data_IF_757655614696
#
_entry.id   IF_757655614696
#
_cell.length_a   1.000
_cell.length_b   1.000
_cell.length_c   1.000
_cell.angle_alpha   90.00
_cell.angle_beta   90.00
_cell.angle_gamma   90.00
#
_symmetry.space_group_name_H-M   'P 1'
#
loop_
_entity.id
_entity.type
_entity.pdbx_description
1 polymer ?
#
# COMPACT_ATOMS: atom_id res chain seq x y z
N UNK A 1 -15.11 -29.68 -7.14
CA UNK A 1 -14.79 -28.92 -5.66
C UNK A 1 -13.78 -28.42 -6.15
N UNK A 2 -13.40 -26.71 -5.83
CA UNK A 2 -12.46 -26.59 -5.32
C UNK A 2 -12.51 -26.09 -3.97
N UNK A 3 -11.18 -26.85 -3.24
CA UNK A 3 -11.20 -26.72 -1.87
C UNK A 3 -10.82 -25.14 -1.73
N UNK A 4 -11.59 -24.92 -0.60
CA UNK A 4 -11.32 -23.68 0.06
C UNK A 4 -10.00 -23.18 0.27
N UNK A 5 -9.07 -23.43 0.04
CA UNK A 5 -7.57 -22.69 1.03
C UNK A 5 -7.87 -21.17 1.77
N UNK A 6 -7.21 -21.49 2.62
CA UNK A 6 -6.99 -20.49 3.98
C UNK A 6 -6.20 -19.52 3.24
N UNK A 7 -6.58 -18.29 3.94
CA UNK A 7 -5.67 -16.97 3.22
C UNK A 7 -4.17 -17.28 3.63
N UNK A 8 -3.26 -17.87 4.21
CA UNK A 8 -2.22 -18.49 4.65
C UNK A 8 -1.60 -19.21 3.64
N UNK A 9 -2.57 -20.16 3.06
CA UNK A 9 -1.79 -20.66 1.78
C UNK A 9 -1.85 -20.48 0.47
N UNK A 10 -2.84 -19.30 0.47
CA UNK A 10 -3.48 -18.25 -0.20
C UNK A 10 -2.25 -17.11 -0.81
N UNK A 11 -1.23 -16.79 0.26
CA UNK A 11 -0.21 -15.86 0.68
C UNK A 11 0.97 -16.41 0.08
N UNK A 12 0.93 -17.51 0.35
CA UNK A 12 2.59 -18.39 1.20
C UNK A 12 2.70 -19.90 0.43
N UNK A 13 1.33 -20.50 -0.79
CA UNK A 13 1.33 -21.15 -0.44
C UNK A 13 1.38 -22.35 0.04
N UNK A 14 0.75 -23.64 -0.78
CA UNK A 14 0.24 -24.79 0.33
C UNK A 14 1.55 -25.54 1.48
N UNK A 15 1.46 -25.79 2.45
CA UNK A 15 2.74 -26.06 3.56
C UNK A 15 3.40 -27.41 2.98
N UNK A 16 4.73 -26.96 2.83
CA UNK A 16 5.16 -28.63 2.43
C UNK A 16 5.87 -29.11 3.59
N UNK A 17 6.15 -28.53 4.56
CA UNK A 17 6.75 -29.05 6.01
C UNK A 17 5.62 -29.89 6.99
N UNK A 18 5.54 -30.54 6.78
CA UNK A 18 4.72 -31.78 7.92
C UNK A 18 5.73 -32.28 9.28
N UNK A 19 6.62 -31.76 9.61
CA UNK A 19 7.17 -31.75 10.80
C UNK A 19 7.83 -30.77 11.50
N UNK A 20 6.99 -30.74 12.34
CA UNK A 20 7.68 -30.09 13.96
C UNK A 20 6.89 -30.71 14.93
N UNK A 21 7.93 -31.17 16.23
CA UNK A 21 7.09 -32.23 17.11
C UNK A 21 7.07 -30.66 17.81
N UNK A 22 6.08 -30.89 19.41
CA UNK A 22 6.26 -30.19 20.33
C UNK A 22 7.04 -30.15 21.40
N UNK A 23 8.05 -29.31 21.55
CA UNK A 23 9.02 -28.71 22.68
C UNK A 23 8.02 -28.36 23.83
N UNK A 24 7.75 -28.78 24.91
CA UNK A 24 7.72 -28.50 26.15
C UNK A 24 7.66 -26.85 26.89
N UNK A 25 7.12 -26.71 27.11
CA UNK A 25 7.20 -24.90 27.70
C UNK A 25 8.06 -24.92 28.93
N UNK A 26 8.56 -23.89 29.42
CA UNK A 26 9.55 -23.18 30.53
C UNK A 26 10.24 -22.14 30.30
N UNK A 27 9.45 -20.66 30.90
CA UNK A 27 9.76 -19.43 31.07
C UNK A 27 9.43 -18.70 29.69
N UNK A 28 8.85 -19.43 28.89
CA UNK A 28 8.62 -17.63 27.84
C UNK A 28 7.06 -17.80 27.44
N UNK A 29 5.65 -18.98 28.55
CA UNK A 29 4.50 -18.49 28.75
C UNK A 29 4.03 -17.06 28.94
N UNK A 30 4.79 -16.58 30.13
CA UNK A 30 4.37 -15.63 30.82
C UNK A 30 4.59 -14.44 30.40
N UNK A 31 5.31 -14.20 29.24
CA UNK A 31 6.04 -13.07 28.56
C UNK A 31 4.75 -13.29 27.21
N UNK A 32 4.64 -13.98 26.36
CA UNK A 32 3.54 -14.45 25.17
C UNK A 32 2.08 -13.83 26.10
N UNK A 33 1.61 -14.12 27.70
CA UNK A 33 0.18 -13.96 27.78
C UNK A 33 -0.11 -12.53 28.25
N UNK A 34 1.01 -11.79 28.49
CA UNK A 34 1.05 -10.30 28.68
C UNK A 34 0.96 -9.56 27.61
N UNK A 35 1.71 -9.46 26.67
CA UNK A 35 1.85 -9.06 24.88
C UNK A 35 0.80 -9.43 24.20
N UNK A 36 0.14 -10.61 24.85
CA UNK A 36 -1.59 -10.72 24.00
C UNK A 36 -2.38 -9.46 24.34
N UNK A 37 -2.89 -9.53 26.05
CA UNK A 37 -3.43 -8.88 26.92
C UNK A 37 -3.15 -7.77 26.73
N UNK A 38 -2.20 -6.85 25.89
CA UNK A 38 -1.97 -5.39 25.96
C UNK A 38 -2.48 -5.39 24.49
N UNK A 39 -2.45 -6.12 23.25
CA UNK A 39 -2.99 -6.13 22.02
C UNK A 39 -4.38 -6.81 21.79
N UNK A 40 -5.00 -7.25 22.83
CA UNK A 40 -6.35 -7.57 22.90
C UNK A 40 -6.29 -8.41 21.89
N UNK A 41 -5.58 -9.61 21.96
CA UNK A 41 -5.42 -11.04 21.28
C UNK A 41 -5.50 -12.30 22.02
N UNK A 42 -6.47 -13.38 21.45
CA UNK A 42 -6.21 -14.64 21.54
C UNK A 42 -4.54 -14.87 22.06
N UNK A 43 -3.92 -15.54 23.17
CA UNK A 43 -2.37 -15.76 23.02
C UNK A 43 -2.03 -16.95 21.67
N UNK A 44 -3.02 -17.77 21.34
CA UNK A 44 -2.83 -18.13 20.26
C UNK A 44 -2.28 -17.80 19.18
N UNK A 45 -2.70 -16.54 18.76
CA UNK A 45 -2.07 -15.72 18.03
C UNK A 45 -1.10 -15.11 17.53
N UNK A 46 -0.45 -15.28 18.82
CA UNK A 46 0.62 -14.95 19.03
C UNK A 46 2.01 -15.43 18.72
N UNK A 47 1.44 -17.15 18.95
CA UNK A 47 2.68 -18.40 19.22
C UNK A 47 3.26 -18.25 17.70
N UNK A 48 3.19 -17.66 16.72
CA UNK A 48 3.95 -18.32 15.45
C UNK A 48 4.56 -17.31 14.79
N UNK A 49 4.71 -16.12 15.77
CA UNK A 49 5.45 -14.66 15.31
C UNK A 49 6.66 -14.95 16.50
N UNK A 50 7.65 -14.61 15.67
CA UNK A 50 8.72 -14.08 16.72
C UNK A 50 8.47 -13.13 17.62
N UNK A 51 9.69 -12.81 18.48
CA UNK A 51 9.56 -11.57 19.83
C UNK A 51 9.87 -10.51 18.94
N UNK A 52 10.64 -10.15 17.79
CA UNK A 52 10.77 -8.76 16.99
C UNK A 52 9.28 -8.29 16.78
N UNK A 53 8.69 -9.77 15.97
CA UNK A 53 7.59 -9.32 15.77
C UNK A 53 6.50 -8.78 16.40
N UNK A 54 6.60 -9.54 18.01
CA UNK A 54 5.65 -8.89 18.77
C UNK A 54 6.06 -7.56 19.32
N UNK A 55 6.77 -7.21 19.19
CA UNK A 55 7.42 -5.60 19.41
C UNK A 55 7.06 -5.05 18.82
N UNK A 56 7.12 -5.57 17.10
CA UNK A 56 6.16 -4.75 16.42
C UNK A 56 5.15 -4.42 15.98
N UNK A 57 4.24 -5.30 16.35
CA UNK A 57 2.78 -5.31 17.12
C UNK A 57 2.55 -4.53 18.37
N UNK A 58 3.20 -3.88 19.23
CA UNK A 58 2.96 -3.44 20.44
C UNK A 58 3.52 -2.08 20.16
N UNK A 59 4.55 -2.15 19.46
CA UNK A 59 4.54 -0.59 18.88
C UNK A 59 3.30 0.41 18.14
N UNK A 60 3.01 -0.62 16.94
CA UNK A 60 1.62 0.04 16.46
C UNK A 60 0.49 -0.05 17.42
N UNK A 61 0.42 -1.13 18.07
CA UNK A 61 -0.91 -0.68 18.84
C UNK A 61 -0.51 0.54 20.06
N UNK A 62 0.29 0.99 20.65
CA UNK A 62 0.82 1.67 21.35
C UNK A 62 0.81 3.27 20.55
N UNK A 63 0.67 3.10 19.14
CA UNK A 63 1.14 4.37 18.56
C UNK A 63 -0.17 5.13 18.28
N UNK A 64 0.15 6.37 18.65
CA UNK A 64 -1.38 7.60 18.49
C UNK A 64 -0.66 8.49 17.87
N UNK A 65 -1.50 8.94 16.48
CA UNK A 65 -0.66 10.45 15.65
C UNK A 65 -0.64 11.07 16.75
N UNK A 66 -0.25 12.12 16.01
CA UNK A 66 0.73 13.43 16.98
C UNK A 66 -1.06 14.44 16.96
N UNK A 67 -1.24 15.42 17.88
CA UNK A 67 -1.92 16.03 17.78
C UNK A 67 -1.56 17.46 16.00
N UNK A 68 -2.72 17.67 15.46
CA UNK A 68 -2.59 18.00 13.89
C UNK A 68 -2.31 17.19 13.27
N UNK A 69 -2.18 15.68 13.16
CA UNK A 69 -2.04 14.71 12.00
C UNK A 69 -3.37 13.49 12.21
N UNK A 70 -4.84 14.20 13.21
CA UNK A 70 -5.71 13.40 13.77
C UNK A 70 -6.48 13.15 11.97
N UNK A 71 -7.25 12.34 12.00
CA UNK A 71 -8.09 11.76 11.13
C UNK A 71 -8.78 12.86 10.07
N UNK A 72 -9.05 11.75 8.85
CA UNK A 72 -9.71 12.73 8.04
C UNK A 72 -10.35 14.08 8.53
N UNK A 73 -10.05 15.59 8.06
CA UNK A 73 -10.61 16.60 8.43
C UNK A 73 -12.25 16.81 8.54
N UNK A 74 -13.19 16.97 9.28
CA UNK A 74 -14.64 17.22 9.19
C UNK A 74 -14.97 17.65 8.10
N UNK A 75 -14.02 18.78 7.49
CA UNK A 75 -14.29 19.86 6.56
C UNK A 75 -14.26 19.16 4.90
N UNK A 76 -13.55 17.76 5.06
CA UNK A 76 -13.23 17.25 4.04
C UNK A 76 -14.38 16.32 3.69
N UNK A 77 -15.24 16.70 2.27
CA UNK A 77 -16.47 15.95 1.91
C UNK A 77 -16.38 14.79 1.96
N UNK A 78 -17.73 13.83 2.48
CA UNK A 78 -17.94 12.67 2.31
C UNK A 78 -17.72 11.79 1.10
N UNK A 79 -17.87 12.10 -0.23
CA UNK A 79 -17.64 11.35 -1.27
C UNK A 79 -15.74 11.60 -1.77
N UNK A 80 -14.96 12.57 -0.75
CA UNK A 80 -13.56 12.98 -1.03
C UNK A 80 -12.98 11.96 0.39
N UNK A 81 -13.58 11.10 1.36
CA UNK A 81 -13.00 10.51 2.37
C UNK A 81 -12.84 8.71 1.54
N UNK A 82 -12.10 8.45 2.01
CA UNK A 82 -11.75 6.36 1.83
C UNK A 82 -11.01 6.34 2.83
N UNK A 83 -11.09 5.01 2.67
CA UNK A 83 -10.31 4.16 3.82
C UNK A 83 -9.41 2.80 3.17
N UNK A 84 -8.58 2.57 4.01
CA UNK A 84 -8.18 1.12 3.56
C UNK A 84 -7.39 0.38 4.67
N UNK A 85 -7.71 -1.16 4.73
CA UNK A 85 -7.68 -2.37 5.83
C UNK A 85 -5.72 -2.89 6.00
N UNK A 86 -5.23 -2.38 6.11
CA UNK A 86 -3.65 -2.38 6.08
C UNK A 86 -3.75 -4.22 7.09
N UNK A 87 -4.30 -5.25 6.71
CA UNK A 87 -3.84 -6.48 7.09
C UNK A 87 -2.64 -7.01 7.42
N UNK A 88 -2.40 -7.14 8.90
CA UNK A 88 -0.77 -7.95 9.15
C UNK A 88 -1.13 -9.29 9.38
N UNK A 89 -0.11 -10.04 9.39
CA UNK A 89 -0.40 -11.04 9.56
C UNK A 89 1.38 -12.49 9.97
N UNK A 90 1.23 -13.61 10.69
CA UNK A 90 2.32 -14.37 10.68
C UNK A 90 2.55 -14.42 9.29
N UNK A 91 3.74 -14.52 9.26
CA UNK A 91 4.42 -15.57 8.05
C UNK A 91 4.96 -16.72 8.63
N UNK A 92 5.60 -17.65 7.58
CA UNK A 92 6.06 -18.49 7.95
C UNK A 92 7.44 -18.75 8.72
N UNK A 93 8.35 -18.02 8.82
CA UNK A 93 9.45 -18.02 10.05
C UNK A 93 9.02 -16.66 11.13
N UNK A 94 7.89 -16.28 11.36
CA UNK A 94 7.00 -15.50 12.46
C UNK A 94 7.39 -14.31 12.03
N UNK A 95 8.11 -13.66 11.36
CA UNK A 95 7.75 -12.16 10.51
C UNK A 95 6.71 -11.82 10.48
N UNK A 96 6.37 -10.21 10.72
CA UNK A 96 5.16 -10.01 9.70
C UNK A 96 5.09 -9.74 8.60
N UNK A 97 3.74 -9.74 7.97
CA UNK A 97 3.43 -9.94 6.74
C UNK A 97 2.57 -8.87 6.64
N UNK A 98 2.68 -8.09 5.63
CA UNK A 98 1.10 -7.43 4.67
C UNK A 98 0.26 -8.07 3.84
N UNK A 99 -1.00 -7.94 3.82
CA UNK A 99 -1.83 -8.36 2.43
C UNK A 99 -2.23 -7.46 1.33
N UNK A 100 -1.85 -7.61 0.43
CA UNK A 100 -1.90 -6.47 -0.72
C UNK A 100 -2.68 -7.56 -1.90
N UNK A 101 -2.80 -6.42 -2.87
CA UNK A 101 -3.67 -6.77 -3.86
C UNK A 101 -3.58 -6.53 -5.52
N UNK A 102 -3.40 -7.33 -6.15
CA UNK A 102 -3.18 -6.38 -7.52
C UNK A 102 -4.74 -6.01 -7.94
N UNK A 103 -5.22 -5.09 -8.47
CA UNK A 103 -6.19 -4.25 -8.92
C UNK A 103 -6.41 -5.16 -10.20
N UNK A 104 -7.74 -5.24 -10.72
CA UNK A 104 -8.81 -5.95 -11.91
C UNK A 104 -8.42 -4.86 -12.75
N UNK A 105 -7.46 -4.79 -13.78
CA UNK A 105 -7.07 -4.75 -14.96
C UNK A 105 -8.12 -3.98 -15.34
N UNK A 106 -9.42 -4.48 -15.16
CA UNK A 106 -10.81 -4.19 -16.18
C UNK A 106 -11.57 -2.33 -15.20
N UNK A 107 -10.53 -2.28 -14.28
CA UNK A 107 -11.29 -1.04 -13.39
C UNK A 107 -10.98 0.18 -14.06
N UNK A 108 -11.66 0.85 -14.11
CA UNK A 108 -12.05 2.39 -14.93
C UNK A 108 -10.56 3.76 -14.22
N UNK A 109 -10.43 2.91 -13.04
CA UNK A 109 -8.98 3.95 -12.40
C UNK A 109 -7.92 3.05 -11.46
N UNK A 110 -7.34 3.43 -11.78
CA UNK A 110 -5.84 2.55 -10.70
C UNK A 110 -5.52 1.01 -11.53
N UNK A 111 -6.54 0.45 -12.41
CA UNK A 111 -6.69 -0.42 -12.95
C UNK A 111 -5.19 -1.52 -13.24
N UNK A 112 -5.00 -2.48 -12.50
CA UNK A 112 -3.82 -3.17 -12.33
C UNK A 112 -2.62 -3.19 -11.38
N UNK A 113 -2.62 -1.72 -10.60
CA UNK A 113 -1.99 -1.62 -9.55
C UNK A 113 -2.11 -2.25 -8.17
N UNK A 114 -0.96 -2.32 -7.63
CA UNK A 114 -0.91 -2.69 -6.25
C UNK A 114 -1.65 -2.22 -5.06
N UNK A 115 -2.46 -2.24 -4.49
CA UNK A 115 -3.26 -1.67 -3.59
C UNK A 115 -3.36 -2.12 -1.99
N UNK A 116 -3.18 -1.74 -1.01
CA UNK A 116 -4.17 -2.38 0.06
C UNK A 116 -5.48 -1.89 0.19
N UNK A 117 -6.48 -3.10 0.59
CA UNK A 117 -7.83 -3.55 0.20
C UNK A 117 -8.39 -1.89 0.86
N UNK A 118 -9.61 -1.77 -0.17
CA UNK A 118 -10.24 -0.51 0.72
C UNK A 118 -10.65 0.66 -0.03
N UNK A 119 -11.58 1.39 -0.16
CA UNK A 119 -12.67 2.45 -0.90
C UNK A 119 -13.17 3.33 -0.32
N UNK A 120 -13.92 4.11 -0.83
CA UNK A 120 -14.30 5.29 -0.58
C UNK A 120 -15.65 4.99 0.66
N UNK A 121 -15.61 6.28 1.35
CA UNK A 121 -16.56 6.11 2.19
C UNK A 121 -18.04 6.27 1.66
N UNK A 122 -19.04 5.30 1.84
CA UNK A 122 -20.52 5.70 1.46
C UNK A 122 -21.39 6.09 2.46
N UNK A 123 -22.55 6.67 2.24
CA UNK A 123 -23.53 7.37 3.81
C UNK A 123 -23.88 6.30 4.71
N UNK A 124 -23.91 5.13 3.97
CA UNK A 124 -24.31 3.90 4.87
C UNK A 124 -23.29 3.61 5.97
N UNK A 125 -22.18 4.37 5.64
CA UNK A 125 -20.82 3.53 6.51
C UNK A 125 -21.29 4.08 7.87
N UNK A 126 -20.75 3.78 8.74
CA UNK A 126 -20.88 4.19 10.25
C UNK A 126 -19.61 5.03 10.84
N UNK A 127 -18.61 5.02 10.25
CA UNK A 127 -17.50 5.49 10.33
C UNK A 127 -16.37 4.89 9.34
N UNK A 128 -14.94 5.54 9.21
CA UNK A 128 -14.30 5.27 8.35
C UNK A 128 -13.71 3.94 8.30
N UNK A 129 -13.44 3.22 9.98
CA UNK A 129 -13.02 1.91 10.25
C UNK A 129 -13.67 0.90 9.33
N UNK A 130 -15.35 1.40 9.27
CA UNK A 130 -15.93 0.34 8.92
C UNK A 130 -15.97 0.49 7.25
N UNK A 131 -15.88 1.34 6.68
CA UNK A 131 -15.52 1.74 5.63
C UNK A 131 -14.27 0.72 5.07
N UNK A 132 -13.31 1.16 5.81
CA UNK A 132 -11.68 0.27 5.02
C UNK A 132 -12.23 -1.85 5.72
N UNK A 133 -13.22 -1.95 6.09
CA UNK A 133 -13.30 -3.33 6.82
C UNK A 133 -14.46 -3.82 6.01
N UNK A 134 -15.84 -2.92 5.52
CA UNK A 134 -16.71 -3.38 4.36
C UNK A 134 -15.91 -3.48 2.87
N UNK A 135 -15.14 -2.14 2.49
CA UNK A 135 -14.23 -2.88 0.90
C UNK A 135 -13.08 -4.13 1.26
N UNK A 136 -12.78 -4.22 2.63
CA UNK A 136 -11.44 -5.09 2.21
C UNK A 136 -12.40 -6.84 2.51
N UNK A 137 -13.60 -6.93 2.94
CA UNK A 137 -14.62 -7.86 2.95
C UNK A 137 -15.27 -8.18 1.40
N UNK A 138 -15.74 -7.06 0.49
CA UNK A 138 -16.08 -6.99 -0.71
C UNK A 138 -15.10 -7.29 -1.54
N UNK A 139 -13.90 -6.70 -1.46
CA UNK A 139 -12.62 -6.94 -2.39
C UNK A 139 -12.28 -8.38 -2.27
N UNK A 140 -12.07 -8.52 -1.02
CA UNK A 140 -10.94 -10.23 -0.67
C UNK A 140 -11.31 -10.86 0.10
N UNK A 141 -12.96 -10.69 1.03
CA UNK A 141 -13.43 -11.52 1.43
C UNK A 141 -12.53 -11.60 3.71
N UNK A 142 -11.50 -10.67 3.64
CA UNK A 142 -11.28 -10.59 4.89
C UNK A 142 -12.85 -9.82 6.42
N UNK A 143 -12.40 -10.83 7.23
CA UNK A 143 -13.69 -10.46 8.00
C UNK A 143 -13.69 -9.09 8.67
N UNK A 144 -15.11 -8.94 8.78
CA UNK A 144 -15.61 -7.35 9.50
C UNK A 144 -15.66 -8.04 10.38
N UNK A 145 -15.68 -8.55 11.20
CA UNK A 145 -15.16 -9.15 12.59
C UNK A 145 -14.03 -8.44 13.45
N UNK A 146 -14.07 -8.21 13.89
CA UNK A 146 -13.33 -7.47 15.35
C UNK A 146 -11.94 -8.34 16.01
N UNK A 147 -12.26 -9.46 16.33
CA UNK A 147 -11.96 -10.26 17.11
C UNK A 147 -11.36 -11.55 16.31
N UNK A 148 -11.40 -11.39 15.16
CA UNK A 148 -10.90 -12.16 13.77
C UNK A 148 -9.67 -11.25 12.71
N UNK A 149 -9.86 -9.74 13.05
CA UNK A 149 -8.99 -8.91 12.68
C UNK A 149 -8.93 -7.57 13.61
N UNK A 150 -8.15 -7.70 14.59
CA UNK A 150 -7.96 -7.18 15.49
C UNK A 150 -7.50 -5.46 15.33
N UNK A 151 -8.19 -4.38 15.31
CA UNK A 151 -7.22 -3.37 14.94
C UNK A 151 -6.28 -3.09 16.19
N UNK A 152 -5.17 -2.74 15.68
CA UNK A 152 -4.00 -2.42 16.53
C UNK A 152 -3.83 -0.56 16.58
N UNK A 153 -3.99 -0.25 15.59
CA UNK A 153 -4.18 1.26 15.03
C UNK A 153 -4.19 2.06 13.90
N UNK A 154 -4.87 3.47 13.87
CA UNK A 154 -5.43 3.96 12.84
C UNK A 154 -3.94 5.00 12.27
N UNK A 155 -3.38 5.24 11.13
CA UNK A 155 -2.31 5.81 10.73
C UNK A 155 -3.06 7.50 10.51
N UNK A 156 -1.71 8.49 10.43
CA UNK A 156 -2.43 9.59 10.06
C UNK A 156 -2.96 9.60 8.64
N UNK A 157 -3.84 10.77 8.03
CA UNK A 157 -4.48 10.64 7.03
C UNK A 157 -3.80 11.19 5.81
N UNK A 158 -3.74 10.37 4.12
CA UNK A 158 -2.90 10.58 3.15
C UNK A 158 -3.63 10.74 2.17
N UNK A 159 -3.17 12.13 1.20
CA UNK A 159 -3.93 12.81 -0.07
C UNK A 159 -3.36 11.79 -1.04
N UNK A 160 -4.50 11.17 -1.79
CA UNK A 160 -4.34 10.46 -3.28
C UNK A 160 -4.07 11.71 -4.37
N UNK A 161 -3.82 11.02 -5.25
CA UNK A 161 -3.43 11.69 -6.94
C UNK A 161 -5.09 11.88 -7.61
N UNK A 162 -6.01 11.65 -6.73
CA UNK A 162 -7.42 11.92 -6.90
C UNK A 162 -7.80 12.66 -5.95
N UNK A 163 -7.62 13.25 -5.47
CA UNK A 163 -7.71 13.98 -4.43
C UNK A 163 -8.87 13.42 -3.09
N UNK A 164 -8.86 12.24 -3.13
CA UNK A 164 -9.58 11.66 -1.66
C UNK A 164 -8.43 11.61 -0.81
N UNK A 165 -9.31 11.74 0.44
CA UNK A 165 -8.10 11.84 1.49
C UNK A 165 -8.31 10.29 2.26
N UNK A 166 -7.25 9.56 2.31
CA UNK A 166 -6.96 8.14 2.56
C UNK A 166 -6.77 7.88 4.11
N UNK A 167 -7.44 7.35 5.16
CA UNK A 167 -7.31 6.88 6.33
C UNK A 167 -6.98 5.34 6.39
N UNK A 168 -5.28 5.30 6.61
CA UNK A 168 -5.44 3.71 6.72
C UNK A 168 -5.31 3.03 8.40
N UNK A 169 -6.26 2.05 8.37
CA UNK A 169 -6.32 1.30 9.37
C UNK A 169 -5.41 0.15 9.27
N UNK A 170 -4.91 -0.59 10.46
CA UNK A 170 -3.94 -1.12 10.72
C UNK A 170 -4.56 -2.37 11.40
N UNK A 171 -5.05 -3.74 11.21
CA UNK A 171 -4.95 -4.56 11.88
C UNK A 171 -4.23 -5.88 12.06
N UNK A 172 -4.40 -6.43 13.18
CA UNK A 172 -3.81 -7.99 12.92
C UNK A 172 -4.95 -9.23 12.40
N UNK A 173 -4.36 -9.75 11.87
CA UNK A 173 -5.32 -11.14 11.33
C UNK A 173 -5.05 -11.84 12.35
N UNK A 174 -5.70 -12.55 13.31
CA UNK A 174 -6.05 -13.48 14.21
C UNK A 174 -6.09 -14.89 13.64
N UNK A 175 -6.95 -15.35 13.09
CA UNK A 175 -7.62 -16.51 12.38
C UNK A 175 -7.08 -16.77 11.41
N UNK A 176 -6.50 -17.81 11.02
CA UNK A 176 -5.63 -18.37 9.99
C UNK A 176 -6.15 -19.48 9.00
N UNK A 177 -7.81 -19.82 9.86
CA UNK A 177 -9.09 -20.19 8.59
C UNK A 177 -9.14 -19.32 7.74
N UNK A 178 -9.27 -18.15 7.92
CA UNK A 178 -9.86 -17.32 7.00
C UNK A 178 -9.51 -18.00 5.70
N UNK A 179 -11.07 -17.67 5.10
CA UNK A 179 -10.92 -18.62 3.30
C UNK A 179 -10.85 -17.12 2.50
N UNK A 180 -9.77 -16.16 2.24
CA UNK A 180 -10.16 -15.10 1.35
C UNK A 180 -11.35 -15.69 -0.05
N UNK A 181 -12.32 -14.33 -0.67
CA UNK A 181 -13.34 -14.73 -1.43
C UNK A 181 -12.74 -13.48 -2.44
N UNK A 182 -11.90 -13.66 -3.54
CA UNK A 182 -11.63 -12.31 -4.17
C UNK A 182 -12.95 -12.19 -5.09
N UNK A 183 -13.39 -11.09 -5.15
CA UNK A 183 -13.91 -9.95 -6.28
C UNK A 183 -13.42 -10.01 -7.31
N UNK A 184 -13.43 -10.99 -8.57
CA UNK A 184 -12.81 -10.69 -9.82
C UNK A 184 -13.00 -9.61 -10.38
N UNK A 185 -13.88 -8.66 -10.43
CA UNK A 185 -14.33 -7.68 -10.97
C UNK A 185 -13.54 -6.50 -10.59
N UNK A 186 -12.30 -6.55 -9.47
CA UNK A 186 -12.22 -5.48 -8.78
C UNK A 186 -10.43 -6.24 -8.22
N UNK A 187 -10.84 -7.77 -7.96
CA UNK A 187 -9.42 -7.79 -7.92
C UNK A 187 -8.79 -9.16 -8.62
N UNK A 188 -7.52 -8.84 -9.19
CA UNK A 188 -7.18 -10.34 -10.25
C UNK A 188 -6.19 -10.86 -9.04
N UNK A 189 -5.11 -10.89 -8.22
CA UNK A 189 -4.79 -11.59 -7.38
C UNK A 189 -4.16 -11.11 -5.86
N UNK A 190 -4.14 -12.29 -4.96
CA UNK A 190 -3.84 -11.45 -3.31
C UNK A 190 -2.11 -11.67 -4.04
N UNK A 191 -1.40 -11.13 -3.19
CA UNK A 191 0.39 -11.28 -2.21
C UNK A 191 0.30 -10.85 -0.85
N UNK A 192 1.63 -11.08 -0.42
CA UNK A 192 2.27 -10.19 0.12
C UNK A 192 3.65 -9.94 0.91
N UNK A 193 3.95 -9.43 1.71
CA UNK A 193 5.71 -8.84 1.47
C UNK A 193 5.67 -8.49 2.88
N UNK A 194 7.14 -9.09 3.60
CA UNK A 194 7.49 -8.81 4.88
C UNK A 194 7.32 -7.41 5.01
N UNK A 195 6.21 -6.98 6.21
CA UNK A 195 6.28 -5.26 6.45
C UNK A 195 7.81 -4.65 6.42
N UNK A 196 9.01 -5.52 7.49
CA UNK A 196 10.11 -4.77 7.36
C UNK A 196 10.73 -4.57 5.96
N UNK A 197 10.24 -5.10 5.08
CA UNK A 197 11.19 -5.01 3.40
C UNK A 197 10.82 -3.24 3.43
N UNK A 198 9.68 -2.65 3.47
CA UNK A 198 9.33 -1.56 3.42
C UNK A 198 10.48 -0.17 3.59
N UNK A 199 11.33 -0.52 5.32
CA UNK A 199 12.57 0.08 5.33
C UNK A 199 13.70 0.24 4.99
N UNK A 200 14.08 -0.63 3.83
CA UNK A 200 14.94 -1.17 2.99
C UNK A 200 15.22 -0.61 1.53
N UNK A 201 16.32 0.02 1.82
CA UNK A 201 16.75 0.26 -0.04
C UNK A 201 17.14 -0.54 -0.77
N UNK A 202 18.18 -1.57 0.01
CA UNK A 202 18.51 -2.71 -0.44
C UNK A 202 18.42 -3.65 0.68
N UNK A 203 17.46 -4.96 0.79
CA UNK A 203 17.06 -5.53 1.36
C UNK A 203 18.47 -6.28 1.81
N UNK A 204 18.53 -6.85 3.41
CA UNK A 204 19.81 -7.45 3.55
C UNK A 204 19.42 -9.45 3.01
N UNK A 205 20.48 -10.03 3.01
CA UNK A 205 20.38 -11.22 2.48
C UNK A 205 19.14 -12.42 2.81
N UNK A 206 19.02 -11.96 4.20
CA UNK A 206 18.05 -13.13 4.94
C UNK A 206 16.69 -12.80 4.55
N UNK A 207 16.96 -11.08 4.20
CA UNK A 207 14.88 -10.61 3.77
C UNK A 207 14.94 -10.49 2.48
N UNK A 208 15.60 -10.97 1.60
CA UNK A 208 15.42 -10.90 0.30
C UNK A 208 15.09 -12.15 -0.13
N UNK A 209 15.06 -13.46 0.40
CA UNK A 209 14.47 -15.05 0.29
C UNK A 209 13.22 -14.66 0.12
N UNK A 210 12.91 -13.95 1.29
CA UNK A 210 10.85 -13.58 1.61
C UNK A 210 10.84 -12.47 0.58
N UNK A 211 11.17 -11.78 -0.20
CA UNK A 211 10.77 -11.16 -0.84
C UNK A 211 10.84 -11.94 -2.40
N UNK A 212 11.65 -13.32 -2.65
CA UNK A 212 11.68 -14.01 -4.02
C UNK A 212 12.88 -13.20 -4.67
N UNK A 213 13.65 -12.12 -4.09
CA UNK A 213 14.95 -12.03 -4.84
C UNK A 213 16.07 -12.53 -5.00
N UNK A 214 16.96 -12.75 -6.05
CA UNK A 214 18.29 -12.84 -5.84
C UNK A 214 19.15 -12.80 -4.84
N UNK A 215 19.67 -14.03 -4.14
CA UNK A 215 20.72 -13.15 -3.13
C UNK A 215 21.54 -12.21 -3.45
N UNK A 216 21.83 -11.60 -4.59
CA UNK A 216 22.65 -9.91 -4.59
C UNK A 216 22.01 -9.59 -6.12
N UNK A 217 21.79 -8.68 -6.22
CA UNK A 217 21.07 -7.29 -7.72
C UNK A 217 22.00 -8.51 -8.64
N UNK A 218 20.73 -8.18 -9.66
CA UNK A 218 20.91 -8.51 -11.01
C UNK A 218 21.71 -7.23 -11.36
N UNK A 219 22.92 -7.16 -12.10
CA UNK A 219 23.39 -5.97 -12.83
C UNK A 219 23.06 -5.96 -14.15
N UNK A 220 22.15 -6.81 -14.57
CA UNK A 220 21.51 -6.38 -15.83
C UNK A 220 20.23 -6.03 -16.02
N UNK A 221 19.09 -6.06 -14.79
CA UNK A 221 17.85 -5.89 -14.72
C UNK A 221 18.13 -4.55 -14.22
N UNK A 222 19.48 -3.69 -13.35
CA UNK A 222 19.78 -2.79 -12.97
C UNK A 222 19.76 -1.80 -13.93
N UNK A 223 20.36 -2.60 -15.33
CA UNK A 223 20.12 -1.41 -16.53
C UNK A 223 19.08 -0.92 -17.00
N UNK A 224 18.33 -1.65 -16.57
CA UNK A 224 17.30 -1.22 -16.40
C UNK A 224 16.11 -0.57 -15.85
N UNK A 225 16.32 0.18 -15.11
CA UNK A 225 16.00 0.84 -13.99
C UNK A 225 15.98 2.33 -14.84
N UNK A 226 14.61 3.31 -14.82
CA UNK A 226 14.65 4.48 -15.22
C UNK A 226 15.46 5.58 -14.31
N UNK A 227 16.01 6.41 -15.64
CA UNK A 227 16.92 7.00 -15.62
C UNK A 227 16.71 8.18 -14.58
N UNK A 228 15.73 8.97 -14.38
CA UNK A 228 15.16 9.93 -13.79
C UNK A 228 15.13 9.50 -12.08
N UNK A 229 15.38 8.53 -11.08
CA UNK A 229 15.35 8.30 -10.04
C UNK A 229 16.48 8.69 -9.24
N UNK A 230 16.00 9.37 -8.08
CA UNK A 230 17.34 10.17 -7.63
C UNK A 230 17.50 9.56 -6.52
N UNK A 231 17.16 8.12 -6.21
CA UNK A 231 18.04 7.29 -5.54
C UNK A 231 19.07 6.51 -6.10
N UNK A 232 20.09 5.48 -5.55
CA UNK A 232 21.16 4.61 -6.32
C UNK A 232 20.22 3.45 -6.98
N UNK A 233 20.73 2.69 -8.06
CA UNK A 233 20.30 2.01 -8.34
C UNK A 233 19.90 0.63 -7.38
N UNK A 234 18.82 -0.08 -7.39
CA UNK A 234 18.37 -1.19 -6.31
C UNK A 234 17.41 -2.09 -6.93
N UNK A 235 17.62 -3.22 -7.25
CA UNK A 235 16.63 -4.39 -7.84
C UNK A 235 15.38 -4.10 -7.01
N UNK A 236 15.10 -3.33 -5.58
CA UNK A 236 14.25 -3.84 -4.75
C UNK A 236 13.58 -2.22 -4.28
N UNK A 237 14.25 -1.19 -4.20
CA UNK A 237 13.12 0.27 -3.77
C UNK A 237 13.96 1.13 -5.02
N UNK A 238 13.24 1.83 -5.32
CA UNK A 238 13.58 3.27 -6.06
C UNK A 238 12.50 4.49 -5.82
N UNK A 239 13.08 5.74 -6.37
CA UNK A 239 12.40 6.96 -5.59
C UNK A 239 12.58 7.81 -6.66
N UNK A 240 11.79 8.74 -6.96
CA UNK A 240 12.08 9.87 -8.06
C UNK A 240 10.95 10.72 -7.48
N UNK A 241 11.29 11.99 -7.48
CA UNK A 241 10.77 13.72 -7.33
C UNK A 241 9.69 13.94 -8.65
N UNK A 242 8.76 13.68 -8.20
CA UNK A 242 7.69 14.27 -9.29
C UNK A 242 7.08 15.35 -9.05
N UNK A 243 6.93 16.44 -9.75
CA UNK A 243 5.75 17.35 -9.88
C UNK A 243 4.58 17.30 -9.65
N UNK A 244 4.10 17.37 -8.25
CA UNK A 244 2.26 17.43 -8.01
C UNK A 244 1.92 19.19 -7.30
N UNK A 245 0.52 18.76 -7.02
CA UNK A 245 -0.42 19.73 -6.24
C UNK A 245 0.37 20.95 -6.21
N UNK A 246 0.00 22.08 -6.86
CA UNK A 246 0.32 23.16 -6.41
C UNK A 246 1.64 23.42 -7.15
N UNK A 247 2.44 22.89 -7.77
CA UNK A 247 3.68 22.77 -8.23
C UNK A 247 4.78 22.06 -7.34
N UNK A 248 4.48 22.06 -6.15
CA UNK A 248 5.37 20.71 -5.03
C UNK A 248 5.85 19.65 -5.42
N UNK A 249 6.94 19.55 -5.47
CA UNK A 249 7.47 18.38 -5.53
C UNK A 249 7.18 17.39 -4.61
N UNK A 250 7.43 16.18 -4.71
CA UNK A 250 7.16 15.21 -3.99
C UNK A 250 8.02 13.96 -4.39
N UNK A 251 8.41 13.64 -3.38
CA UNK A 251 9.20 11.96 -3.60
C UNK A 251 7.72 10.95 -3.82
N UNK A 252 7.97 10.09 -4.93
CA UNK A 252 7.23 9.07 -5.11
C UNK A 252 8.36 7.77 -5.23
N UNK A 253 8.00 7.00 -4.36
CA UNK A 253 8.39 5.50 -3.68
C UNK A 253 7.72 4.29 -4.39
N UNK A 254 8.81 3.53 -5.37
CA UNK A 254 8.53 2.38 -6.08
C UNK A 254 9.24 1.22 -5.06
N UNK A 255 8.64 0.24 -4.52
CA UNK A 255 9.15 -1.26 -4.73
C UNK A 255 9.18 -2.11 -5.59
N UNK A 256 10.07 -3.06 -6.09
CA UNK A 256 9.73 -3.54 -7.41
C UNK A 256 9.50 -5.14 -6.72
N UNK A 257 8.51 -5.65 -7.32
CA UNK A 257 8.29 -7.36 -7.05
C UNK A 257 7.77 -8.06 -8.34
N UNK A 258 7.92 -9.30 -8.79
CA UNK A 258 7.78 -9.74 -10.08
C UNK A 258 6.33 -10.01 -10.05
N UNK A 259 5.45 -10.10 -9.19
CA UNK A 259 3.79 -10.02 -9.42
C UNK A 259 3.63 -8.86 -9.71
N UNK A 260 4.11 -7.72 -9.45
CA UNK A 260 3.20 -6.47 -9.41
C UNK A 260 4.27 -4.82 -8.54
N UNK A 261 4.92 -3.81 -9.03
CA UNK A 261 5.23 -2.89 -8.15
C UNK A 261 4.61 -1.87 -7.37
N UNK A 262 4.87 -2.46 -5.99
CA UNK A 262 4.71 -0.98 -5.38
C UNK A 262 4.56 0.80 -5.69
N UNK A 263 3.64 1.48 -5.58
CA UNK A 263 4.03 2.74 -5.67
C UNK A 263 3.37 3.65 -4.97
N UNK A 264 3.59 4.83 -5.23
CA UNK A 264 3.31 5.91 -4.64
C UNK A 264 2.30 6.26 -3.31
N UNK A 265 1.06 6.45 -3.15
CA UNK A 265 0.36 6.14 -1.70
C UNK A 265 0.36 5.30 -1.21
N UNK A 266 0.38 3.58 -1.92
CA UNK A 266 0.35 2.71 -1.28
C UNK A 266 2.02 2.02 -0.64
N UNK A 267 3.02 2.62 -1.07
CA UNK A 267 4.43 2.88 -0.79
C UNK A 267 4.41 3.61 0.34
N UNK A 268 3.75 4.87 -0.02
CA UNK A 268 3.59 5.64 1.33
C UNK A 268 3.65 5.52 2.59
N UNK A 269 2.01 4.76 2.65
CA UNK A 269 1.22 4.00 3.94
C UNK A 269 2.10 2.79 4.24
N UNK A 270 2.97 1.80 3.33
CA UNK A 270 3.64 0.98 4.10
C UNK A 270 4.84 1.09 4.62
N UNK A 271 6.03 2.36 4.03
CA UNK A 271 6.63 2.66 4.61
C UNK A 271 6.30 3.28 6.02
N UNK A 272 5.02 4.33 6.35
CA UNK A 272 4.87 4.63 7.50
C UNK A 272 4.62 3.43 8.53
N UNK A 273 3.45 2.53 8.05
CA UNK A 273 3.11 1.35 9.09
C UNK A 273 4.63 0.65 9.42
N UNK A 274 5.67 0.50 8.48
CA UNK A 274 6.77 -0.57 8.88
C UNK A 274 7.38 0.65 9.90
N UNK A 275 7.64 1.96 9.87
CA UNK A 275 8.60 2.71 10.19
C UNK A 275 7.85 2.96 12.24
N UNK A 276 6.63 3.03 11.90
CA UNK A 276 6.34 2.68 13.15
C UNK A 276 6.32 1.26 14.01
N UNK A 277 6.18 0.04 13.12
CA UNK A 277 6.00 -0.82 14.12
C UNK A 277 7.18 -1.37 14.30
N UNK A 278 8.40 -1.47 13.52
CA UNK A 278 10.00 -1.74 13.98
C UNK A 278 10.71 -0.49 14.76
N UNK A 279 9.81 0.57 15.19
CA UNK A 279 10.84 1.77 15.49
C UNK A 279 12.03 2.09 15.03
N UNK A 280 12.03 2.16 13.79
CA UNK A 280 13.16 2.18 12.52
C UNK A 280 12.45 3.75 11.70
N UNK A 281 13.64 4.15 11.00
CA UNK A 281 13.32 4.93 9.41
C UNK A 281 14.40 4.26 8.43
N UNK A 282 13.14 4.43 7.82
CA UNK A 282 13.81 3.84 6.28
C UNK A 282 15.44 4.48 5.93
N UNK A 283 16.32 3.31 4.72
CA UNK A 283 17.22 3.24 5.03
C UNK A 283 17.56 4.36 3.44
N UNK A 284 16.61 5.70 3.57
CA UNK A 284 16.36 6.02 2.30
C UNK A 284 16.02 7.56 2.90
N UNK A 285 15.77 8.60 1.80
CA UNK A 285 14.99 9.69 2.39
C UNK A 285 14.21 9.29 1.74
N UNK A 286 12.90 9.99 2.70
CA UNK A 286 11.09 10.01 2.54
C UNK A 286 10.71 11.05 1.94
N UNK A 287 11.56 12.29 1.72
CA UNK A 287 10.97 13.05 0.74
C UNK A 287 11.97 13.92 0.18
N UNK A 288 11.35 14.62 -0.83
CA UNK A 288 11.83 15.33 -2.03
C UNK A 288 12.46 16.81 -0.87
N UNK A 289 13.25 17.43 -1.21
CA UNK A 289 13.56 18.72 -0.33
C UNK A 289 12.54 20.02 -0.35
N UNK A 290 12.29 20.34 0.51
CA UNK A 290 10.99 21.21 0.83
C UNK A 290 9.73 20.88 0.74
N UNK A 291 9.52 19.14 0.66
CA UNK A 291 7.93 18.86 0.40
C UNK A 291 7.61 18.88 1.16
N UNK A 292 6.14 19.57 0.77
CA UNK A 292 4.98 20.00 2.25
C UNK A 292 4.47 18.53 2.60
N UNK A 293 3.65 18.73 3.98
CA UNK A 293 3.69 17.53 4.79
C UNK A 293 1.74 17.13 4.56
N UNK A 294 1.57 15.56 4.30
CA UNK A 294 0.50 15.37 3.92
C UNK A 294 -0.89 15.81 4.48
N UNK A 295 -0.39 17.41 5.91
CA UNK A 295 -1.75 17.83 6.61
C UNK A 295 -1.61 18.87 5.67
N UNK A 296 -0.37 19.65 4.98
CA UNK A 296 -0.41 20.84 4.31
C UNK A 296 -0.72 20.66 3.03
N UNK A 297 -0.75 19.02 2.44
CA UNK A 297 -1.15 18.79 1.01
C UNK A 297 -2.98 18.70 0.28
N UNK A 298 -3.14 18.09 2.26
CA UNK A 298 -4.33 18.20 2.43
C UNK A 298 -5.15 19.64 2.13
N UNK A 299 -4.37 20.31 3.08
CA UNK A 299 -5.29 21.44 3.03
C UNK A 299 -5.03 22.49 1.96
N UNK A 300 -4.01 22.35 1.23
CA UNK A 300 -3.70 23.09 -0.22
C UNK A 300 -4.83 22.29 -1.37
N UNK A 301 -5.26 20.91 -1.47
CA UNK A 301 -5.86 20.41 -1.54
C UNK A 301 -7.52 20.85 -1.75
N UNK A 302 -8.42 21.11 -0.58
CA UNK A 302 -9.20 21.31 -0.25
C UNK A 302 -9.65 23.37 0.17
N UNK A 303 -8.62 23.81 0.72
CA UNK A 303 -8.49 25.47 0.89
C UNK A 303 -8.48 26.61 -0.23
N UNK A 304 -7.60 25.67 -1.33
CA UNK A 304 -7.00 26.46 -2.55
C UNK A 304 -8.00 26.95 -3.30
N UNK A 305 -8.35 28.51 -3.31
CA UNK A 305 -9.06 29.32 -4.90
C UNK A 305 -9.05 28.27 -5.69
N UNK A 306 -7.83 27.09 -6.44
CA UNK A 306 -7.71 26.56 -7.17
C UNK A 306 -9.61 25.38 -7.58
N UNK A 307 -9.02 24.96 -5.97
CA UNK A 307 -9.87 23.91 -5.73
C UNK A 307 -11.27 24.63 -5.35
N UNK A 308 -11.78 25.83 -5.52
CA UNK A 308 -12.77 26.15 -5.23
C UNK A 308 -13.48 26.54 -6.65
N UNK A 309 -12.98 26.89 -7.70
CA UNK A 309 -13.29 26.58 -8.73
C UNK A 309 -13.67 25.61 -9.60
N UNK A 310 -13.07 24.36 -9.31
CA UNK A 310 -13.43 22.86 -9.68
C UNK A 310 -14.94 22.64 -8.90
N UNK A 311 -15.14 23.27 -7.87
CA UNK A 311 -16.39 23.20 -6.84
C UNK A 311 -17.39 24.08 -7.27
N UNK A 312 -17.44 24.39 -8.76
CA UNK A 312 -17.79 25.08 -9.32
C UNK A 312 -18.88 24.14 -10.42
N UNK A 313 -18.56 23.29 -10.66
CA UNK A 313 -19.01 22.65 -11.47
C UNK A 313 -20.55 21.70 -10.71
N UNK A 314 -21.65 22.39 -11.15
CA UNK A 314 -22.53 21.43 -10.16
C UNK A 314 -22.90 19.78 -10.35
N UNK A 315 -22.65 19.21 -9.05
CA UNK A 315 -23.23 17.85 -9.06
C UNK A 315 -23.76 17.60 -10.31
N UNK A 316 -24.34 16.52 -11.00
CA UNK A 316 -25.39 16.18 -11.88
C UNK A 316 -26.18 15.19 -10.50
N UNK A 317 -26.84 15.77 -9.77
CA UNK A 317 -28.24 14.65 -9.27
C UNK A 317 -29.05 14.60 -10.51
N UNK A 318 -28.88 13.07 -10.93
CA UNK A 318 -29.70 11.96 -11.21
C UNK A 318 -31.00 12.10 -10.81
N UNK A 319 -32.11 13.06 -10.64
CA UNK A 319 -33.59 12.67 -10.12
C UNK A 319 -33.73 11.57 -10.52
N UNK A 320 -34.03 10.63 -9.64
CA UNK A 320 -35.65 9.52 -10.39
C UNK A 320 -36.42 10.29 -11.02
N UNK A 321 -36.57 9.65 -12.11
CA UNK A 321 -37.80 9.51 -12.75
C UNK A 321 -38.67 8.39 -12.95
N UNK A 322 -39.74 8.24 -12.37
CA UNK A 322 -40.41 7.61 -12.66
C UNK A 322 -41.00 7.33 -14.06
N UNK A 323 -42.09 5.94 -14.48
CA UNK A 323 -42.04 5.55 -15.54
C UNK A 323 -42.74 6.02 -16.43
N UNK A 324 -43.16 6.14 -17.58
CA UNK A 324 -43.61 6.17 -18.86
C UNK A 324 -43.69 7.59 -19.41
N UNK A 325 -43.60 7.49 -20.77
CA UNK A 325 -44.27 8.08 -22.31
C UNK A 325 -43.70 8.42 -23.34
N UNK A 326 -43.88 7.59 -23.92
CA UNK A 326 -43.50 8.21 -25.76
C UNK A 326 -42.69 9.27 -26.19
N UNK A 327 -41.82 9.46 -26.89
CA UNK A 327 -41.50 9.51 -28.51
C UNK A 327 -40.17 9.32 -28.87
N UNK A 328 -40.43 9.46 -30.19
CA UNK A 328 -39.03 8.92 -31.13
C UNK A 328 -38.54 10.46 -32.12
N UNK A 329 -37.70 10.25 -32.47
CA UNK A 329 -36.46 10.95 -33.10
C UNK A 329 -36.09 12.21 -32.56
N UNK A 330 -34.35 12.35 -32.43
CA UNK A 330 -33.87 13.22 -33.12
C UNK A 330 -32.10 13.33 -32.62
N UNK A 331 -31.71 12.98 -33.43
CA UNK A 331 -30.21 13.98 -33.83
C UNK A 331 -29.13 13.97 -32.55
N UNK A 332 -28.28 12.96 -32.28
CA UNK A 332 -27.34 13.17 -31.45
C UNK A 332 -26.26 14.14 -32.35
N UNK A 333 -26.28 15.25 -32.14
CA UNK A 333 -24.63 15.58 -32.65
C UNK A 333 -23.79 15.64 -31.28
N UNK A 334 -22.41 15.41 -31.95
CA UNK A 334 -21.54 15.06 -30.91
C UNK A 334 -20.56 16.67 -30.93
N UNK A 335 -20.78 16.51 -29.18
CA UNK A 335 -20.33 17.90 -28.44
C UNK A 335 -18.67 17.09 -27.91
N UNK A 336 -18.28 16.99 -28.59
CA UNK A 336 -16.70 17.38 -27.61
C UNK A 336 -16.28 17.97 -26.50
N UNK A 337 -16.91 17.17 -25.56
CA UNK A 337 -15.97 17.62 -24.21
C UNK A 337 -15.32 16.48 -23.79
N UNK A 338 -14.71 15.54 -24.22
CA UNK A 338 -13.66 14.91 -23.49
C UNK A 338 -12.42 15.63 -22.76
N UNK A 339 -13.08 15.88 -21.35
CA UNK A 339 -11.98 15.98 -20.62
C UNK A 339 -11.40 14.80 -20.87
N UNK A 340 -9.81 15.63 -20.74
CA UNK A 340 -8.92 14.75 -20.74
C UNK A 340 -8.89 14.66 -18.98
N UNK A 341 -8.98 13.57 -18.86
CA UNK A 341 -7.91 12.95 -17.38
C UNK A 341 -6.94 13.05 -17.72
N UNK A 342 -6.03 13.69 -16.91
CA UNK A 342 -4.08 12.72 -16.58
C UNK A 342 -4.64 11.58 -16.76
N UNK A 343 -4.06 10.70 -18.06
CA UNK A 343 -4.02 9.88 -18.29
C UNK A 343 -2.70 9.54 -17.29
N UNK A 344 -2.90 8.21 -16.35
CA UNK A 344 -1.91 7.81 -16.39
C UNK A 344 -1.36 7.48 -17.08
N UNK A 345 0.23 8.36 -17.48
CA UNK A 345 1.08 7.98 -18.96
C UNK A 345 1.44 6.82 -18.50
N UNK A 346 1.09 5.58 -19.01
CA UNK A 346 1.19 4.34 -19.59
C UNK A 346 2.51 4.32 -20.38
N UNK A 347 3.17 5.15 -20.98
CA UNK A 347 4.36 5.85 -21.57
C UNK A 347 5.09 6.86 -21.07
N UNK A 348 6.33 6.05 -20.05
CA UNK A 348 7.65 7.15 -20.05
C UNK A 348 7.93 6.00 -19.18
N UNK A 349 8.84 5.21 -20.23
CA UNK A 349 9.93 4.05 -19.73
C UNK A 349 10.93 4.21 -20.68
N UNK A 350 11.62 5.39 -21.47
CA UNK A 350 12.43 5.38 -22.41
C UNK A 350 13.70 4.70 -22.02
N UNK A 351 13.77 3.50 -22.50
CA UNK A 351 15.30 2.65 -21.34
C UNK A 351 16.08 3.69 -22.12
N UNK A 352 17.11 3.65 -21.75
CA UNK A 352 18.36 4.88 -22.16
C UNK A 352 19.06 3.71 -23.06
N UNK A 353 19.65 4.16 -24.49
CA UNK A 353 20.16 3.47 -24.61
C UNK A 353 22.05 2.89 -24.40
N UNK A 354 22.03 1.82 -24.63
CA UNK A 354 23.42 0.98 -23.85
C UNK A 354 24.42 1.46 -24.10
N UNK A 355 24.97 1.94 -22.94
CA UNK A 355 26.58 2.54 -23.18
C UNK A 355 27.47 1.63 -23.70
N UNK A 356 27.84 2.13 -24.70
CA UNK A 356 28.80 1.57 -25.77
C UNK A 356 30.27 1.67 -25.10
N UNK A 357 30.57 -0.10 -24.82
CA UNK A 357 32.26 0.02 -24.14
C UNK A 357 32.84 0.69 -25.14
N UNK A 358 33.51 1.95 -24.48
CA UNK A 358 34.39 1.97 -25.80
C UNK A 358 35.75 0.92 -25.32
N UNK A 359 36.18 0.38 -26.30
CA UNK A 359 36.63 -0.25 -26.44
C UNK A 359 38.06 0.78 -26.77
N UNK A 360 39.23 0.12 -25.60
CA UNK A 360 40.50 1.20 -25.16
C UNK A 360 41.24 1.46 -26.08
N UNK A 361 42.13 2.42 -25.92
CA UNK A 361 43.56 2.69 -26.10
C UNK A 361 44.26 3.84 -25.09
N UNK A 362 45.28 2.65 -25.43
CA UNK A 362 45.99 3.61 -24.19
C UNK A 362 46.67 4.31 -24.07
N UNK A 363 47.70 4.55 -22.83
CA UNK A 363 48.52 5.97 -22.83
C UNK A 363 49.07 6.08 -21.37
N UNK A 364 49.33 5.54 -20.23
CA UNK A 364 50.28 5.91 -19.47
C UNK A 364 51.00 7.15 -19.55
N UNK A 365 50.68 8.27 -18.70
CA UNK A 365 51.45 9.45 -18.17
C UNK A 365 51.98 9.31 -17.22
N UNK A 366 53.36 9.11 -16.56
CA UNK A 366 53.85 9.35 -15.20
C UNK A 366 53.19 10.93 -15.01
N UNK A 367 53.52 10.76 -13.47
CA UNK A 367 53.66 12.06 -12.50
C UNK A 367 54.55 12.93 -12.99
N UNK A 368 55.05 14.27 -13.29
CA UNK A 368 56.16 15.56 -13.32
C UNK A 368 55.73 16.10 -11.50
N UNK A 369 56.94 15.85 -11.54
CA UNK A 369 57.57 16.63 -9.86
C UNK A 369 56.64 17.78 -9.59
#
# INVERSE_FOLDING_TARGET
MKVKEGLYNILFGPDRSSSSSPTTPTSSTSKFTSAAASLKVPPGALANLTSHSIHALQNLSSFTPRPGSEPCPASVPAYRRAAVLLGLFAGRNGELYVVLSKRSSRLRSHGGDTAIPGGRFEPTDSDLEYTARREAYEEIGLPIDSTKAVKLCQLPPFLSANELVVTPYVVLLTDHTIQPHLNPREVDSLFSLPLVSFLYHNPPRPLRKSLHLPPNPDPEALRHMPANEVSPISDWHTCRDIVWLGGNRIRRHTFWDERNPIRGLTSDILIMAAAIAYGEKPQFSLHSPRQPSQADLIKLAFDSPIAVKKFRVKPRMQFLKTPDAFSFTKSYERTNDELEQPQDEKADFPLAPPIEEGKGNGGVRKPKL
#
